data_IF_595294894133
#
_entry.id   IF_595294894133
#
_cell.length_a   1.000
_cell.length_b   1.000
_cell.length_c   1.000
_cell.angle_alpha   90.00
_cell.angle_beta   90.00
_cell.angle_gamma   90.00
#
_symmetry.space_group_name_H-M   'P 1'
#
loop_
_entity.id
_entity.type
_entity.pdbx_description
1 polymer ?
#
# COMPACT_ATOMS: atom_id res chain seq x y z
N UNK A 1 9.21 10.00 -22.12
CA UNK A 1 8.31 10.22 -20.77
C UNK A 1 7.35 9.86 -20.42
N UNK A 2 7.49 8.76 -19.81
CA UNK A 2 6.00 8.17 -19.64
C UNK A 2 5.20 8.95 -18.42
N UNK A 3 4.04 9.43 -18.77
CA UNK A 3 2.74 10.18 -18.37
C UNK A 3 3.43 9.67 -16.76
N UNK A 4 3.20 11.35 -16.14
CA UNK A 4 3.13 11.43 -14.69
C UNK A 4 1.17 10.68 -14.48
N UNK A 5 1.44 9.68 -13.54
CA UNK A 5 -0.68 9.18 -13.89
C UNK A 5 -1.21 10.46 -13.62
N UNK A 6 -1.60 10.72 -14.33
CA UNK A 6 -3.24 11.25 -14.63
C UNK A 6 -4.08 10.25 -14.06
N UNK A 7 -4.73 10.65 -12.84
CA UNK A 7 -5.29 9.36 -12.75
C UNK A 7 -5.51 9.01 -11.02
N UNK A 8 -6.64 9.04 -11.02
CA UNK A 8 -7.39 8.70 -10.09
C UNK A 8 -6.84 7.18 -9.89
N UNK A 9 -6.28 6.65 -8.53
CA UNK A 9 -6.27 5.13 -8.68
C UNK A 9 -7.87 4.71 -8.96
N UNK A 10 -7.56 4.24 -9.85
CA UNK A 10 -8.95 3.66 -10.57
C UNK A 10 -8.60 2.00 -10.84
N UNK A 11 -9.12 1.00 -10.12
CA UNK A 11 -8.70 -0.24 -9.77
C UNK A 11 -7.29 -1.24 -9.47
N UNK A 12 -6.66 -1.13 -8.46
CA UNK A 12 -5.54 -1.60 -8.86
C UNK A 12 -4.79 -1.70 -7.16
N UNK A 13 -4.05 -2.37 -7.18
CA UNK A 13 -2.76 -2.20 -5.94
C UNK A 13 -1.95 -1.22 -6.00
N UNK A 14 -1.21 -0.43 -4.43
CA UNK A 14 -0.56 0.50 -4.89
C UNK A 14 0.66 0.39 -3.68
N UNK A 15 1.73 0.43 -4.03
CA UNK A 15 2.66 0.53 -2.44
C UNK A 15 2.85 1.85 -1.81
N UNK A 16 1.98 1.97 -0.63
CA UNK A 16 3.22 3.14 0.46
C UNK A 16 3.80 2.99 1.26
N UNK A 17 5.22 3.19 0.94
CA UNK A 17 6.53 3.35 2.02
C UNK A 17 6.90 4.31 2.53
N UNK A 18 6.53 3.81 4.05
CA UNK A 18 6.89 4.94 5.08
C UNK A 18 7.51 4.80 6.20
N UNK A 19 8.60 5.69 6.43
CA UNK A 19 9.49 5.91 7.05
C UNK A 19 9.27 5.68 8.80
N UNK A 20 8.54 5.31 9.46
CA UNK A 20 7.83 4.97 10.25
C UNK A 20 7.07 4.22 10.72
N UNK A 21 6.23 4.25 11.67
CA UNK A 21 4.76 3.70 11.66
C UNK A 21 3.38 4.61 11.75
N UNK A 22 2.45 4.32 11.02
CA UNK A 22 1.14 5.19 11.66
C UNK A 22 0.84 3.78 12.51
N UNK A 23 -0.04 4.98 13.90
CA UNK A 23 -0.55 4.68 14.88
C UNK A 23 -2.04 4.46 15.21
N UNK A 24 -2.81 3.25 15.50
CA UNK A 24 -3.90 3.69 15.62
C UNK A 24 -3.91 4.01 17.20
N UNK A 25 -4.64 3.99 18.25
CA UNK A 25 -5.03 4.40 19.70
C UNK A 25 -5.27 2.37 19.43
N UNK A 26 -6.22 2.11 18.59
CA UNK A 26 -6.87 0.52 19.38
C UNK A 26 -5.87 -0.48 18.31
N UNK A 27 -5.07 0.30 17.74
CA UNK A 27 -4.23 -0.69 17.00
C UNK A 27 -5.19 -1.18 15.46
N UNK A 28 -6.35 -1.09 15.32
CA UNK A 28 -6.98 -1.49 14.07
C UNK A 28 -6.87 -0.04 13.50
N UNK A 29 -6.93 -0.68 11.69
CA UNK A 29 -7.07 0.11 10.58
C UNK A 29 -8.33 -0.18 9.75
N UNK A 30 -8.52 -1.36 9.60
CA UNK A 30 -9.73 -1.54 9.01
C UNK A 30 -10.53 -1.07 8.35
N UNK A 31 -11.70 -1.15 7.09
CA UNK A 31 -12.47 0.16 7.26
C UNK A 31 -11.96 1.61 7.63
N UNK A 32 -10.94 2.11 8.20
CA UNK A 32 -10.89 3.30 8.67
C UNK A 32 -10.20 4.33 7.58
N UNK A 33 -10.58 5.54 7.75
CA UNK A 33 -10.14 6.66 6.82
C UNK A 33 -9.08 7.21 7.54
N UNK A 34 -7.47 6.84 7.65
CA UNK A 34 -6.68 7.74 7.81
C UNK A 34 -6.40 8.75 7.83
N UNK A 35 -6.75 9.33 6.58
CA UNK A 35 -6.38 10.71 5.72
C UNK A 35 -6.10 10.51 4.11
N UNK A 36 -5.75 11.30 3.68
CA UNK A 36 -6.02 11.66 2.34
C UNK A 36 -4.42 11.59 1.40
N UNK A 37 -4.65 10.63 0.42
CA UNK A 37 -3.06 10.76 -0.47
C UNK A 37 -3.47 11.23 -1.88
N UNK A 38 -2.62 12.47 -2.11
CA UNK A 38 -2.81 12.70 -3.59
C UNK A 38 -1.68 12.74 -4.02
N UNK A 39 -1.24 13.21 -5.72
CA UNK A 39 -0.69 13.44 -6.75
C UNK A 39 -0.78 14.87 -7.07
N UNK A 40 0.22 15.82 -6.20
CA UNK A 40 0.53 17.33 -6.32
C UNK A 40 0.64 17.14 -8.59
N UNK A 41 1.01 18.52 -9.00
CA UNK A 41 0.87 18.79 -10.08
C UNK A 41 2.33 18.65 -10.79
N UNK A 42 3.29 18.16 -9.66
CA UNK A 42 4.74 17.75 -9.92
C UNK A 42 5.26 15.89 -10.15
N UNK A 43 3.58 15.37 -10.20
CA UNK A 43 3.53 13.97 -10.11
C UNK A 43 4.21 13.15 -8.85
N UNK A 44 4.19 13.80 -7.48
CA UNK A 44 4.76 13.67 -6.13
C UNK A 44 3.28 13.21 -5.37
N UNK A 45 3.73 12.23 -4.60
CA UNK A 45 2.81 11.90 -3.88
C UNK A 45 2.26 12.73 -2.37
N UNK A 46 1.50 13.07 -1.85
CA UNK A 46 1.34 13.96 -0.73
C UNK A 46 0.29 13.29 0.33
N UNK A 47 0.54 12.67 1.81
CA UNK A 47 -0.20 12.37 2.34
C UNK A 47 -0.68 13.34 3.32
N UNK A 48 -1.71 13.63 3.53
CA UNK A 48 -2.46 14.19 4.99
C UNK A 48 -2.51 13.22 5.82
N UNK A 49 -2.57 12.98 7.21
CA UNK A 49 -2.73 12.17 8.16
C UNK A 49 -3.02 12.90 9.63
N UNK A 50 -4.38 13.11 10.14
CA UNK A 50 -4.67 14.18 10.69
C UNK A 50 -3.83 15.49 10.57
N UNK A 51 -2.90 16.05 11.16
CA UNK A 51 -2.16 17.05 11.35
C UNK A 51 -0.90 17.02 10.57
N UNK A 52 -0.94 16.07 10.19
CA UNK A 52 0.68 15.53 9.65
C UNK A 52 0.40 15.74 7.92
N UNK A 53 1.46 16.35 7.46
CA UNK A 53 2.10 16.28 5.93
C UNK A 53 3.20 15.78 5.29
N UNK A 54 3.06 14.66 4.88
CA UNK A 54 4.19 13.88 4.30
C UNK A 54 4.34 14.01 2.64
N UNK A 55 5.39 14.35 2.63
CA UNK A 55 5.63 15.00 0.91
C UNK A 55 6.63 13.42 0.88
N UNK A 56 6.22 13.16 -0.41
CA UNK A 56 6.93 11.88 -0.96
C UNK A 56 7.49 11.80 -2.68
N UNK A 57 7.41 10.79 -3.11
CA UNK A 57 7.97 10.24 -4.41
C UNK A 57 7.96 9.62 -4.71
N UNK A 58 7.33 9.20 -5.98
CA UNK A 58 6.79 8.20 -7.06
C UNK A 58 8.03 7.35 -7.46
N UNK A 59 8.66 6.54 -6.85
CA UNK A 59 9.66 5.38 -7.66
C UNK A 59 9.45 4.39 -8.29
N UNK A 60 9.98 3.98 -9.61
CA UNK A 60 9.88 2.44 -10.12
C UNK A 60 10.47 1.88 -9.25
N UNK A 61 9.65 0.28 -9.10
CA UNK A 61 10.18 -0.73 -8.04
C UNK A 61 11.32 -1.35 -9.22
N UNK A 62 12.69 -1.65 -8.60
CA UNK A 62 13.17 -2.48 -9.45
C UNK A 62 13.00 -4.10 -9.84
N UNK A 63 12.49 -4.40 -8.82
CA UNK A 63 11.79 -5.85 -9.13
C UNK A 63 10.01 -5.78 -8.65
N UNK A 64 9.24 -5.85 -10.03
CA UNK A 64 7.99 -5.48 -9.98
C UNK A 64 7.38 -7.28 -8.99
N UNK A 65 6.19 -6.09 -8.07
CA UNK A 65 5.90 -7.32 -7.02
C UNK A 65 4.57 -7.61 -7.32
N UNK A 66 3.90 -9.09 -7.00
CA UNK A 66 2.78 -9.97 -7.11
C UNK A 66 2.12 -9.45 -5.60
N UNK A 67 0.59 -9.03 -5.83
CA UNK A 67 -0.31 -9.16 -4.38
C UNK A 67 -0.42 -10.61 -4.63
N UNK A 68 -1.03 -11.18 -3.68
CA UNK A 68 -1.37 -12.60 -2.99
C UNK A 68 -2.04 -12.43 -1.87
N UNK A 69 -3.16 -12.80 -2.02
CA UNK A 69 -4.48 -13.45 -1.22
C UNK A 69 -4.11 -14.83 -0.40
N UNK A 70 -4.00 -15.08 0.65
CA UNK A 70 -4.30 -16.19 1.79
C UNK A 70 -5.47 -16.84 1.11
N UNK A 71 -5.52 -17.65 0.34
CA UNK A 71 -7.24 -18.29 -0.02
C UNK A 71 -7.70 -19.58 1.41
N UNK A 72 -6.82 -19.69 2.41
CA UNK A 72 -7.08 -20.74 3.53
C UNK A 72 -6.96 -22.07 2.91
N UNK A 73 -7.43 -22.41 1.24
CA UNK A 73 -7.07 -23.70 0.95
C UNK A 73 -6.26 -23.92 1.12
N UNK A 74 -5.81 -25.78 1.02
CA UNK A 74 -5.12 -26.26 1.22
C UNK A 74 -4.99 -27.55 -0.29
N UNK A 75 -4.84 -27.77 -0.90
CA UNK A 75 -4.37 -28.92 -1.74
C UNK A 75 -3.05 -29.86 -1.88
N UNK A 76 -3.30 -31.18 -1.85
CA UNK A 76 -2.27 -32.28 -2.23
C UNK A 76 -1.11 -31.64 -3.14
N UNK A 77 0.25 -31.42 -3.03
CA UNK A 77 1.14 -31.55 -3.41
C UNK A 77 1.95 -32.31 -3.96
N UNK A 78 2.04 -33.36 -2.85
CA UNK A 78 3.12 -34.73 -3.31
C UNK A 78 3.02 -35.97 -2.24
N UNK A 79 2.40 -36.88 -3.17
CA UNK A 79 2.25 -37.58 -1.94
C UNK A 79 3.10 -38.65 -2.16
N UNK A 80 4.16 -39.14 -0.90
CA UNK A 80 5.04 -39.51 -0.61
C UNK A 80 4.59 -41.63 -1.59
N UNK A 81 5.73 -42.21 -2.56
CA UNK A 81 4.94 -43.52 -2.54
C UNK A 81 4.87 -44.87 -1.44
N UNK A 82 5.57 -44.41 -0.38
CA UNK A 82 5.94 -45.30 0.99
C UNK A 82 4.76 -44.47 1.79
N UNK A 83 3.52 -44.25 1.66
CA UNK A 83 2.35 -43.99 2.07
C UNK A 83 2.58 -43.03 3.45
N UNK A 84 3.73 -42.94 3.92
CA UNK A 84 3.39 -42.33 5.51
C UNK A 84 3.24 -40.55 5.11
N UNK A 85 3.40 -39.79 4.33
CA UNK A 85 2.94 -38.49 4.32
C UNK A 85 2.52 -37.59 3.37
N UNK A 86 1.63 -36.96 2.83
CA UNK A 86 0.70 -36.45 2.21
C UNK A 86 1.20 -34.84 2.36
N UNK A 87 1.77 -33.87 1.91
CA UNK A 87 2.70 -32.67 1.41
C UNK A 87 1.48 -31.80 1.22
N UNK A 88 0.64 -30.59 1.60
CA UNK A 88 -0.30 -30.47 1.51
C UNK A 88 0.37 -28.36 1.48
N UNK A 89 0.17 -28.16 0.28
CA UNK A 89 0.21 -27.00 -0.43
C UNK A 89 -0.74 -26.04 0.11
N UNK A 90 -0.43 -24.56 0.25
CA UNK A 90 -1.75 -23.59 0.35
C UNK A 90 -1.80 -23.30 -0.57
N UNK A 91 -2.69 -22.47 -1.36
CA UNK A 91 -3.04 -22.17 -2.39
C UNK A 91 -3.53 -20.48 -2.19
N UNK A 92 -2.72 -19.51 -3.37
CA UNK A 92 -2.60 -18.02 -3.06
C UNK A 92 -3.11 -17.68 -4.29
N UNK A 93 -4.17 -16.87 -4.13
CA UNK A 93 -4.75 -16.07 -5.36
C UNK A 93 -3.58 -14.48 -6.09
N UNK A 94 -3.48 -14.59 -6.92
CA UNK A 94 -2.79 -13.48 -7.40
C UNK A 94 -3.76 -12.54 -7.95
N UNK A 95 -3.49 -11.41 -6.71
CA UNK A 95 -4.34 -10.22 -7.16
C UNK A 95 -3.77 -9.47 -8.36
N UNK A 96 -2.71 -8.43 -8.50
CA UNK A 96 -2.16 -7.87 -9.49
C UNK A 96 -0.90 -7.57 -9.25
N UNK A 97 -0.07 -6.82 -9.65
CA UNK A 97 1.23 -6.53 -10.20
C UNK A 97 1.60 -5.46 -9.61
N UNK A 98 2.24 -4.91 -8.53
CA UNK A 98 2.35 -3.32 -8.29
C UNK A 98 4.11 -3.14 -9.21
N UNK A 99 4.25 -1.70 -9.58
CA UNK A 99 5.38 -1.74 -10.59
C UNK A 99 5.79 -0.51 -10.17
N UNK A 100 5.51 0.26 -9.23
CA UNK A 100 5.80 1.98 -8.56
C UNK A 100 5.07 1.65 -7.14
N UNK A 101 6.38 2.74 -6.53
CA UNK A 101 6.02 2.33 -4.84
C UNK A 101 5.93 4.32 -4.91
N UNK A 102 5.45 4.76 -3.98
CA UNK A 102 5.23 5.90 -3.30
C UNK A 102 6.30 5.57 -2.27
N UNK A 103 7.09 6.71 -2.29
CA UNK A 103 8.32 6.68 -0.84
C UNK A 103 8.50 8.22 0.12
N UNK A 104 7.86 7.72 1.32
CA UNK A 104 7.99 9.04 2.38
C UNK A 104 8.87 8.56 3.21
N UNK A 105 10.18 9.14 2.70
CA UNK A 105 11.62 9.56 3.87
C UNK A 105 11.50 10.65 4.72
N UNK A 106 11.02 11.63 4.17
CA UNK A 106 10.85 12.79 5.09
C UNK A 106 10.13 12.99 6.53
N UNK A 107 10.43 13.82 7.49
CA UNK A 107 9.68 13.93 8.35
C UNK A 107 8.55 14.78 8.19
N UNK A 108 7.48 13.82 8.51
CA UNK A 108 5.98 14.78 8.82
C UNK A 108 5.95 16.52 9.32
N UNK A 109 5.69 17.14 8.58
CA UNK A 109 5.39 18.74 8.93
C UNK A 109 3.85 18.32 9.74
N UNK A 110 3.67 19.50 10.12
CA UNK A 110 2.75 19.96 10.86
C UNK A 110 2.09 21.32 10.16
N UNK A 111 0.57 20.90 9.52
CA UNK A 111 -0.26 21.89 8.98
C UNK A 111 -0.81 22.41 10.25
N UNK A 112 -0.64 24.06 10.37
CA UNK A 112 -0.73 24.85 11.19
C UNK A 112 -2.31 25.68 11.05
N UNK A 113 -2.88 25.33 10.32
CA UNK A 113 -4.17 26.08 9.39
C UNK A 113 -5.51 25.19 10.04
N UNK A 114 -6.41 25.46 11.07
CA UNK A 114 -7.58 25.04 10.90
C UNK A 114 -8.73 25.12 9.19
N UNK A 115 -9.12 24.45 9.00
CA UNK A 115 -10.16 24.65 7.88
C UNK A 115 -10.82 25.76 7.93
N UNK A 116 -10.79 26.60 7.59
CA UNK A 116 -12.01 28.33 6.86
C UNK A 116 -12.48 28.12 8.14
N UNK A 117 -12.59 29.58 9.34
CA UNK A 117 -13.84 29.88 10.28
C UNK A 117 -14.41 30.56 8.81
N UNK A 118 -15.68 30.67 8.46
CA UNK A 118 -16.57 31.25 7.64
C UNK A 118 -16.83 32.45 8.43
N UNK A 119 -15.95 33.73 7.98
CA UNK A 119 -16.71 35.23 7.88
C UNK A 119 -18.18 36.00 8.00
#
# INVERSE_FOLDING_TARGET
MLPAPEGTFTDGYFLIELQGAIRSPDGKFDGRVLGQLTINSAGNPEIILGHHVLEGKMEPLKKHLIVFKKTGKRTPYFTNEDGDGNVMSEVHEALGVVKWKAIFQTRARIEKTPPNTPT
#
